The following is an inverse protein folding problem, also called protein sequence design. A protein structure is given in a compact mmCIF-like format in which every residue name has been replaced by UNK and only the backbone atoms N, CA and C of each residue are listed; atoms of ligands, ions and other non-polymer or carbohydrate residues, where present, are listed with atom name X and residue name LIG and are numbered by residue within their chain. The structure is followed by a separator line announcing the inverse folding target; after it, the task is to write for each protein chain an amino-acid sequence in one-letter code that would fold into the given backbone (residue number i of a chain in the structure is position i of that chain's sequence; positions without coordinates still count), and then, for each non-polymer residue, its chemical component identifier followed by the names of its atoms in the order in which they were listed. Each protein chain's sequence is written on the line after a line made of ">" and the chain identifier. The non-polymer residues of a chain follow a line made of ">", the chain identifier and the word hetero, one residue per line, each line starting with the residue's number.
data_IF_353689993340
#
_entry.id   IF_353689993340
#
_cell.length_a   1.000
_cell.length_b   1.000
_cell.length_c   1.000
_cell.angle_alpha   90.00
_cell.angle_beta   90.00
_cell.angle_gamma   90.00
#
_symmetry.space_group_name_H-M   'P 1'
#
loop_
_entity.id
_entity.type
_entity.pdbx_description
1 polymer ?
#
# COMPACT_ATOMS: atom_id res chain seq x y z
N UNK A 1 -6.97 16.79 -7.37
CA UNK A 1 -5.55 15.71 -6.30
C UNK A 1 -6.20 14.09 -6.84
N UNK A 2 -7.84 14.35 -6.40
CA UNK A 2 -8.13 12.61 -6.87
C UNK A 2 -7.77 11.37 -7.85
N UNK A 3 -7.26 12.42 -8.97
CA UNK A 3 -6.57 11.63 -9.78
C UNK A 3 -5.29 10.41 -9.64
N UNK A 4 -4.45 11.06 -8.68
CA UNK A 4 -3.79 10.27 -7.64
C UNK A 4 -3.98 8.87 -7.33
N UNK A 5 -5.65 8.34 -6.83
CA UNK A 5 -6.18 7.42 -6.56
C UNK A 5 -6.86 6.63 -7.78
N UNK A 6 -6.52 6.95 -9.02
CA UNK A 6 -7.17 6.35 -10.31
C UNK A 6 -6.03 5.56 -10.67
N UNK A 7 -6.41 4.55 -10.46
CA UNK A 7 -5.12 3.48 -11.38
C UNK A 7 -4.68 4.01 -12.76
N UNK A 8 -5.85 4.92 -13.80
CA UNK A 8 -4.68 5.08 -14.91
C UNK A 8 -4.70 6.36 -15.14
N UNK A 9 -4.60 7.19 -14.22
CA UNK A 9 -3.72 8.54 -13.92
C UNK A 9 -2.00 8.77 -14.56
N UNK A 10 -2.28 9.60 -15.70
CA UNK A 10 -0.62 9.88 -16.13
C UNK A 10 -0.30 10.72 -15.29
N UNK A 11 -0.47 11.48 -13.73
CA UNK A 11 0.27 11.95 -13.59
C UNK A 11 1.42 11.15 -12.34
N UNK A 12 2.73 12.12 -12.91
CA UNK A 12 3.72 11.57 -11.77
C UNK A 12 4.03 12.12 -10.25
N UNK A 13 3.74 11.03 -9.73
CA UNK A 13 4.22 11.11 -8.28
C UNK A 13 5.52 11.70 -7.58
N UNK A 14 5.67 12.83 -7.50
CA UNK A 14 6.98 12.89 -7.19
C UNK A 14 7.56 12.62 -5.12
N UNK A 15 8.61 12.11 -4.77
CA UNK A 15 8.69 11.27 -3.58
C UNK A 15 8.25 12.14 -2.34
N UNK A 16 8.33 13.24 -2.79
CA UNK A 16 7.42 14.24 -1.32
C UNK A 16 5.80 13.50 -1.45
N UNK A 17 5.52 13.65 -2.61
CA UNK A 17 3.93 13.72 -2.24
C UNK A 17 3.30 12.47 -2.53
N UNK A 18 4.59 11.14 -2.99
CA UNK A 18 4.03 9.80 -2.22
C UNK A 18 4.20 9.68 -0.50
N UNK A 19 5.40 10.16 -0.03
CA UNK A 19 5.21 10.05 1.80
C UNK A 19 4.07 11.13 1.85
N UNK A 20 3.78 11.92 1.66
CA UNK A 20 2.30 12.80 2.29
C UNK A 20 1.15 12.05 1.87
N UNK A 21 1.10 11.58 0.61
CA UNK A 21 -0.32 10.71 0.38
C UNK A 21 -0.13 9.46 1.18
N UNK A 22 0.94 8.39 1.55
CA UNK A 22 1.12 7.27 2.11
C UNK A 22 0.44 7.39 2.91
N UNK A 23 1.02 8.70 4.31
CA UNK A 23 1.01 9.10 5.49
C UNK A 23 -0.66 9.69 5.69
N UNK A 24 -1.25 10.35 5.38
CA UNK A 24 -2.24 10.33 4.97
C UNK A 24 -3.59 9.62 4.92
N UNK A 25 -3.09 8.45 4.01
CA UNK A 25 -4.02 7.81 3.65
C UNK A 25 -3.64 6.28 5.34
N UNK A 26 -3.14 6.45 5.82
CA UNK A 26 -2.72 5.54 7.23
C UNK A 26 -3.49 6.29 8.55
N UNK A 27 -3.74 7.67 7.84
CA UNK A 27 -3.87 8.33 9.34
C UNK A 27 -5.50 8.41 9.28
N UNK A 28 -5.82 8.33 8.31
CA UNK A 28 -7.90 8.76 7.50
C UNK A 28 -7.92 7.06 8.02
N UNK A 29 -7.38 6.32 7.55
CA UNK A 29 -8.12 4.69 7.76
C UNK A 29 -7.75 4.36 9.15
N UNK A 30 -6.82 4.97 9.43
CA UNK A 30 -6.62 4.47 11.05
C UNK A 30 -7.99 5.38 12.03
N UNK A 31 -8.11 6.63 11.56
CA UNK A 31 -9.19 7.10 12.51
C UNK A 31 -10.56 6.15 11.71
N UNK A 32 -10.78 6.26 11.10
CA UNK A 32 -12.06 5.19 10.52
C UNK A 32 -12.18 4.06 10.76
N UNK A 33 -11.27 3.38 11.13
CA UNK A 33 -11.39 1.67 11.52
C UNK A 33 -11.23 2.32 13.20
N UNK A 34 -10.64 3.58 13.94
CA UNK A 34 -10.69 3.46 15.56
C UNK A 34 -12.18 3.34 15.28
N UNK A 35 -12.64 4.21 14.83
CA UNK A 35 -14.07 4.91 15.19
C UNK A 35 -14.85 3.68 14.85
N UNK A 36 -14.76 3.04 13.58
CA UNK A 36 -15.54 2.03 13.47
C UNK A 36 -15.64 0.75 14.55
N UNK A 37 -14.45 0.76 14.93
CA UNK A 37 -14.49 -0.55 16.10
C UNK A 37 -14.80 -0.39 17.32
N UNK A 38 -14.59 1.18 17.59
CA UNK A 38 -15.08 1.82 18.96
C UNK A 38 -16.89 1.90 18.73
N UNK A 39 -17.65 1.73 17.46
CA UNK A 39 -18.68 1.89 16.97
C UNK A 39 -19.34 0.14 17.01
N UNK A 40 -18.18 -0.81 16.85
CA UNK A 40 -18.94 -2.42 16.85
C UNK A 40 -19.69 -2.13 15.29
N UNK A 41 -19.29 -1.72 14.59
CA UNK A 41 -19.33 -1.97 13.19
C UNK A 41 -18.01 -3.07 12.17
N UNK A 42 -18.58 -4.12 12.81
CA UNK A 42 -17.35 -5.16 11.82
C UNK A 42 -17.38 -5.17 10.48
N UNK A 43 -18.26 -4.94 9.69
CA UNK A 43 -18.57 -4.92 7.87
C UNK A 43 -17.69 -3.30 7.90
N UNK A 44 -17.80 -2.16 8.67
CA UNK A 44 -16.48 -0.86 8.31
C UNK A 44 -15.28 -1.12 8.71
N UNK A 45 -14.79 -1.72 9.54
CA UNK A 45 -13.66 -2.36 9.81
C UNK A 45 -12.97 -2.69 8.72
N UNK A 46 -13.53 -4.22 8.27
CA UNK A 46 -13.07 -4.59 6.98
C UNK A 46 -13.01 -3.74 5.69
N UNK A 47 -13.76 -3.42 5.53
CA UNK A 47 -14.01 -2.15 4.26
C UNK A 47 -12.72 -0.98 4.47
N UNK A 48 -12.40 -0.44 5.66
CA UNK A 48 -11.75 0.84 5.78
C UNK A 48 -10.67 0.03 5.40
N UNK A 49 -10.07 -1.25 5.96
CA UNK A 49 -9.02 -2.02 5.81
C UNK A 49 -8.38 -2.73 4.86
N UNK A 50 -9.44 -3.14 4.06
CA UNK A 50 -9.26 -3.43 2.60
C UNK A 50 -8.93 -1.80 1.97
N UNK A 51 -9.81 -0.89 1.79
CA UNK A 51 -9.37 0.01 1.30
C UNK A 51 -8.34 0.74 1.21
N UNK A 52 -7.70 0.45 2.71
CA UNK A 52 -6.25 1.31 2.99
C UNK A 52 -5.40 0.65 1.72
N UNK A 53 -5.40 -1.08 1.98
CA UNK A 53 -4.29 -2.13 1.39
C UNK A 53 -4.73 -1.50 -0.51
N UNK A 54 -5.50 -1.25 -0.73
CA UNK A 54 -5.95 -0.94 -1.79
C UNK A 54 -4.98 0.39 -2.40
N UNK A 55 -5.35 1.85 -1.30
CA UNK A 55 -4.87 2.41 -1.54
C UNK A 55 -3.39 2.62 -2.22
N UNK A 56 -2.83 1.69 -1.06
CA UNK A 56 -1.38 1.86 -0.62
C UNK A 56 -1.12 0.94 -1.87
N UNK A 57 -1.56 -0.16 -2.61
CA UNK A 57 -1.17 -0.54 -3.99
C UNK A 57 -1.00 -0.14 -5.29
N UNK A 58 -2.17 1.12 -4.81
CA UNK A 58 -2.72 1.99 -5.87
C UNK A 58 -1.63 3.24 -6.24
N UNK A 59 -1.01 3.46 -4.98
CA UNK A 59 0.04 4.71 -4.81
C UNK A 59 1.81 3.63 -5.18
N UNK A 60 1.71 2.97 -5.03
CA UNK A 60 2.95 2.05 -5.17
C UNK A 60 3.20 1.78 -6.50
N UNK A 61 2.07 1.18 -7.24
CA UNK A 61 1.97 1.04 -8.55
C UNK A 61 2.33 2.34 -9.45
N UNK A 62 1.80 3.55 -9.13
CA UNK A 62 2.25 4.76 -9.49
C UNK A 62 3.59 5.46 -9.27
N UNK A 63 4.18 4.76 -8.22
CA UNK A 63 5.19 5.40 -7.87
C UNK A 63 6.64 4.50 -8.56
N UNK A 64 6.40 3.21 -8.75
CA UNK A 64 7.15 2.17 -9.70
C UNK A 64 7.11 2.63 -10.52
N UNK A 65 6.04 2.99 -11.44
CA UNK A 65 6.00 3.97 -12.83
C UNK A 65 6.26 4.39 -12.81
N UNK A 66 6.41 5.28 -11.98
CA UNK A 66 7.22 7.16 -12.26
C UNK A 66 8.63 7.08 -11.75
N UNK A 67 9.31 5.66 -11.62
CA UNK A 67 10.69 5.48 -11.30
C UNK A 67 11.33 4.54 -12.65
N UNK A 68 10.14 4.11 -13.31
CA UNK A 68 10.79 3.05 -14.90
C UNK A 68 10.93 1.52 -15.00
N UNK A 69 9.64 1.59 -13.53
CA UNK A 69 9.69 -0.30 -13.28
C UNK A 69 8.51 -0.18 -14.52
N UNK A 70 9.12 -1.39 -15.36
CA UNK A 70 8.01 -1.93 -16.53
C UNK A 70 7.15 -2.42 -16.14
N UNK A 71 7.47 -3.92 -14.94
CA UNK A 71 6.51 -4.72 -14.32
C UNK A 71 6.02 -4.88 -13.62
N UNK A 72 4.88 -3.57 -13.75
CA UNK A 72 4.21 -3.22 -12.00
C UNK A 72 2.62 -4.60 -11.72
N UNK A 73 2.51 -5.15 -12.75
CA UNK A 73 1.54 -6.29 -12.80
C UNK A 73 2.07 -7.55 -11.74
N UNK A 74 3.86 -7.98 -11.41
CA UNK A 74 4.55 -8.89 -10.74
C UNK A 74 4.47 -8.44 -9.56
N UNK A 75 4.59 -6.88 -9.05
CA UNK A 75 4.26 -6.36 -7.62
C UNK A 75 3.08 -6.54 -7.35
N UNK A 76 1.99 -6.26 -8.02
CA UNK A 76 0.62 -6.36 -7.59
C UNK A 76 0.44 -7.62 -7.23
N UNK A 77 0.93 -8.93 -8.58
CA UNK A 77 0.73 -10.45 -8.06
C UNK A 77 1.54 -11.25 -6.70
N UNK A 78 2.51 -10.30 -6.67
CA UNK A 78 3.93 -10.86 -5.46
C UNK A 78 3.28 -10.01 -3.98
N UNK A 79 2.46 -9.01 -4.34
CA UNK A 79 1.78 -8.34 -2.89
C UNK A 79 0.83 -8.87 -2.57
N UNK A 80 -0.61 -9.62 -3.05
CA UNK A 80 -1.55 -10.46 -3.19
C UNK A 80 -0.58 -11.99 -2.77
N UNK A 81 0.04 -12.40 -3.56
CA UNK A 81 0.44 -13.96 -2.50
C UNK A 81 0.88 -13.35 -1.47
N UNK A 82 1.77 -12.63 -0.83
CA UNK A 82 2.63 -12.30 0.42
C UNK A 82 1.47 -12.25 1.44
N UNK A 83 0.35 -11.02 0.65
CA UNK A 83 -0.73 -11.01 2.31
C UNK A 83 -1.71 -12.43 1.98
N UNK A 84 -2.01 -13.00 1.07
CA UNK A 84 -2.37 -14.54 1.16
C UNK A 84 -1.44 -15.79 2.15
N UNK A 85 -0.44 -15.56 1.83
CA UNK A 85 0.52 -16.60 2.60
C UNK A 85 0.58 -15.70 4.37
N UNK A 86 0.43 -14.83 4.35
CA UNK A 86 0.35 -14.04 5.72
C UNK A 86 -0.76 -14.02 6.16
N UNK A 87 -1.61 -14.16 6.06
CA UNK A 87 -3.14 -14.36 6.34
C UNK A 87 -3.37 -15.84 6.69
N UNK A 88 -2.80 -16.80 5.64
CA UNK A 88 -2.85 -18.40 6.15
C UNK A 88 -1.95 -18.68 7.05
N UNK A 89 -0.74 -18.48 7.27
CA UNK A 89 0.12 -18.43 8.74
C UNK A 89 -0.15 -17.62 10.02
N UNK A 90 -1.13 -16.23 9.72
CA UNK A 90 -2.00 -15.67 10.55
C UNK A 90 -3.02 -16.97 11.74
N UNK A 91 -3.48 -17.05 10.55
CA UNK A 91 -4.97 -18.16 10.63
C UNK A 91 -4.43 -19.73 12.05
N UNK A 92 -3.54 -20.12 10.92
CA UNK A 92 -3.04 -21.51 11.81
C UNK A 92 -2.32 -21.34 13.10
N UNK A 93 -1.72 -19.68 12.86
CA UNK A 93 -0.97 -19.17 14.41
C UNK A 93 -2.09 -19.16 15.30
N UNK A 94 -3.32 -19.09 15.23
CA UNK A 94 -4.75 -18.60 15.78
C UNK A 94 -4.47 -17.30 15.93
N UNK A 95 -3.84 -15.99 15.13
CA UNK A 95 -3.79 -14.94 15.27
C UNK A 95 -2.69 -14.07 16.56
N UNK A 96 -1.86 -15.42 16.70
CA UNK A 96 -0.55 -14.46 18.00
C UNK A 96 0.10 -13.48 17.19
N UNK A 97 0.20 -12.84 18.19
CA UNK A 97 1.00 -11.22 17.87
C UNK A 97 2.47 -11.49 17.55
N UNK A 98 3.00 -13.04 17.90
CA UNK A 98 4.51 -12.96 18.08
C UNK A 98 4.40 -14.16 16.89
N UNK A 99 3.79 -14.80 16.20
CA UNK A 99 3.46 -15.26 14.96
C UNK A 99 4.49 -14.67 14.30
N UNK A 100 4.20 -15.74 12.80
CA UNK A 100 5.18 -15.06 11.79
C UNK A 100 4.83 -14.10 10.32
N UNK A 101 3.15 -14.54 10.50
CA UNK A 101 2.28 -13.89 9.55
C UNK A 101 2.14 -12.54 9.38
N UNK A 102 1.86 -11.88 11.00
CA UNK A 102 2.41 -10.51 10.67
C UNK A 102 3.41 -9.72 10.15
N UNK A 103 4.39 -10.25 11.35
CA UNK A 103 5.91 -9.77 10.78
C UNK A 103 6.51 -9.71 9.14
N UNK A 104 5.89 -10.97 8.86
CA UNK A 104 5.91 -11.17 6.89
C UNK A 104 5.13 -10.20 5.98
N UNK A 105 3.68 -10.11 6.79
CA UNK A 105 3.39 -8.87 5.92
C UNK A 105 3.54 -7.52 6.03
N UNK A 106 4.73 -7.14 7.84
CA UNK A 106 5.12 -5.56 7.78
C UNK A 106 6.00 -6.06 6.89
N UNK A 107 6.93 -6.73 6.92
CA UNK A 107 8.53 -6.91 5.96
C UNK A 107 7.93 -6.36 4.74
N UNK A 108 7.33 -6.84 3.75
CA UNK A 108 6.77 -6.59 2.77
C UNK A 108 6.58 -5.36 2.49
N UNK A 109 5.77 -5.01 3.44
CA UNK A 109 4.65 -3.65 3.58
C UNK A 109 6.03 -2.44 3.55
N UNK A 110 6.86 -2.78 4.71
CA UNK A 110 7.98 -1.38 4.47
C UNK A 110 8.97 -1.73 3.78
N UNK A 111 9.46 -3.02 3.30
CA UNK A 111 10.67 -2.89 2.52
C UNK A 111 9.93 -2.26 1.30
N UNK A 112 8.86 -2.43 0.41
CA UNK A 112 7.99 -1.65 -0.47
C UNK A 112 8.04 -0.08 -0.53
N UNK A 113 7.71 -0.02 0.44
CA UNK A 113 7.73 1.29 0.88
C UNK A 113 8.92 2.91 0.99
N UNK A 114 9.81 1.36 1.75
CA UNK A 114 11.25 2.07 1.59
C UNK A 114 11.90 2.29 0.28
N UNK A 115 12.10 1.15 -0.93
CA UNK A 115 12.61 1.23 -1.89
C UNK A 115 11.94 2.22 -2.88
N UNK A 116 10.36 2.36 -3.00
CA UNK A 116 9.94 3.04 -3.27
C UNK A 116 10.08 4.78 -3.06
N UNK A 117 10.30 5.01 -1.48
CA UNK A 117 10.66 6.23 -1.30
C UNK A 117 12.11 7.03 -1.75
N UNK A 118 13.14 5.78 -1.63
CA UNK A 118 14.16 6.06 -2.22
C UNK A 118 14.40 6.27 -3.78
N UNK A 119 13.35 5.08 -4.90
CA UNK A 119 13.89 5.35 -5.83
C UNK A 119 13.87 6.36 -6.79
N UNK A 120 14.28 6.80 -7.92
CA UNK A 120 14.33 8.11 -8.85
C UNK A 120 13.21 8.52 -8.82
N UNK A 121 13.04 9.21 -9.17
CA UNK A 121 11.69 9.64 -10.14
C UNK A 121 12.34 9.79 -11.38
N UNK A 122 11.76 9.06 -12.85
CA UNK A 122 11.97 9.85 -14.16
C UNK A 122 11.88 10.94 -14.26
N UNK A 123 12.51 12.08 -14.57
CA UNK A 123 12.49 13.52 -15.23
C UNK A 123 12.51 12.79 -16.34
N UNK A 124 11.61 13.31 -16.99
CA UNK A 124 11.92 13.13 -18.74
C UNK A 124 12.42 14.61 -19.06
N UNK A 125 13.99 14.81 -18.45
CA UNK A 125 15.09 15.53 -18.72
C UNK A 125 16.16 15.10 -20.06
N UNK A 126 15.02 13.63 -21.12
CA UNK A 126 15.76 13.66 -22.74
C UNK A 126 14.95 13.92 -23.41
N UNK A 127 14.23 14.98 -23.04
CA UNK A 127 12.91 15.42 -24.23
C UNK A 127 13.03 17.00 -24.31
N UNK A 128 13.71 17.37 -23.84
CA UNK A 128 13.36 19.38 -24.05
C UNK A 128 15.13 19.29 -24.63
#
# INVERSE_FOLDING_TARGET
>A
MLSVFIPSSRKCISRRRYLLLFFLAHVLSFIFIAVSVKLHFTLLVIIFTVMLHYLVINMNCQRLRDSGFTYIKYYVWGTLAVYLVAIVLMLAEKFACDGFGTPLFLIWYFTTFSLLLLAPTETNLSNK
#
